data_IF_049155611549
#
_entry.id   IF_049155611549
#
_cell.length_a   1.000
_cell.length_b   1.000
_cell.length_c   1.000
_cell.angle_alpha   90.00
_cell.angle_beta   90.00
_cell.angle_gamma   90.00
#
_symmetry.space_group_name_H-M   'P 1'
#
loop_
_entity.id
_entity.type
_entity.pdbx_description
1 polymer ?
#
# COMPACT_ATOMS: atom_id res chain seq x y z
N UNK A 1 -20.49 -15.47 -0.93
CA UNK A 1 -20.36 -14.46 -1.64
C UNK A 1 -21.07 -12.95 -0.45
N UNK A 2 -19.66 -12.53 -0.20
CA UNK A 2 -20.11 -11.33 0.13
C UNK A 2 -20.76 -10.28 -0.63
N UNK A 3 -22.18 -10.00 -0.25
CA UNK A 3 -22.82 -9.35 -1.13
C UNK A 3 -22.84 -7.82 -0.59
N UNK A 4 -21.98 -6.88 -1.79
CA UNK A 4 -22.34 -5.55 -1.11
C UNK A 4 -23.19 -4.52 -0.63
N UNK A 5 -24.84 -5.29 -0.69
CA UNK A 5 -26.07 -5.31 -0.62
C UNK A 5 -26.25 -5.54 1.34
N UNK A 6 -24.75 -6.74 1.84
CA UNK A 6 -25.56 -6.68 2.77
C UNK A 6 -24.79 -5.98 3.84
N UNK A 7 -23.94 -5.40 3.56
CA UNK A 7 -22.91 -4.45 4.61
C UNK A 7 -24.48 -3.28 4.90
N UNK A 8 -25.05 -2.90 3.73
CA UNK A 8 -26.39 -1.91 3.84
C UNK A 8 -27.39 -2.48 4.67
N UNK A 9 -27.79 -3.88 4.86
CA UNK A 9 -28.73 -4.43 5.48
C UNK A 9 -28.41 -4.75 6.58
N UNK A 10 -26.75 -4.69 7.18
CA UNK A 10 -27.11 -4.66 8.39
C UNK A 10 -26.82 -3.31 9.14
N UNK A 11 -26.90 -2.03 8.48
CA UNK A 11 -26.47 -1.03 9.39
C UNK A 11 -27.34 -0.19 8.30
N UNK A 12 -28.47 0.44 8.41
CA UNK A 12 -29.33 1.55 7.45
C UNK A 12 -28.58 2.99 7.07
N UNK A 13 -27.96 2.98 8.18
CA UNK A 13 -27.29 4.29 8.34
C UNK A 13 -25.62 4.36 8.20
N UNK A 14 -25.32 3.37 7.21
CA UNK A 14 -23.85 3.14 7.26
C UNK A 14 -23.48 4.19 6.18
N UNK A 15 -22.43 4.52 6.34
CA UNK A 15 -21.77 6.40 5.52
C UNK A 15 -20.23 5.63 5.31
N UNK A 16 -19.95 5.03 4.02
CA UNK A 16 -18.48 4.72 3.80
C UNK A 16 -17.21 5.89 4.72
N UNK A 17 -17.55 7.12 4.47
CA UNK A 17 -16.43 8.24 4.84
C UNK A 17 -16.31 7.74 6.27
N UNK A 18 -17.27 7.76 7.33
CA UNK A 18 -17.16 7.78 8.60
C UNK A 18 -16.79 6.40 9.23
N UNK A 19 -17.69 5.30 8.63
CA UNK A 19 -17.73 3.76 9.12
C UNK A 19 -16.41 2.78 8.22
N UNK A 20 -15.85 3.46 7.23
CA UNK A 20 -14.91 2.74 6.52
C UNK A 20 -13.47 3.74 6.70
N UNK A 21 -13.58 4.43 5.42
CA UNK A 21 -12.30 5.52 5.49
C UNK A 21 -11.75 6.06 6.42
N UNK A 22 -12.60 6.92 7.28
CA UNK A 22 -11.99 7.41 8.66
C UNK A 22 -11.29 6.21 9.67
N UNK A 23 -11.86 5.23 10.25
CA UNK A 23 -11.21 3.81 10.54
C UNK A 23 -9.78 3.64 10.58
N UNK A 24 -9.78 3.18 8.71
CA UNK A 24 -8.44 3.06 8.38
C UNK A 24 -7.46 4.39 8.42
N UNK A 25 -8.08 5.68 7.92
CA UNK A 25 -7.11 6.80 8.15
C UNK A 25 -6.54 6.94 9.82
N UNK A 26 -7.12 7.00 10.18
CA UNK A 26 -6.83 7.31 11.95
C UNK A 26 -5.98 6.00 12.24
N UNK A 27 -6.31 4.98 11.52
CA UNK A 27 -5.44 3.72 11.81
C UNK A 27 -3.75 3.97 11.39
N UNK A 28 -4.02 4.48 10.22
CA UNK A 28 -2.42 4.63 9.24
C UNK A 28 -2.17 5.64 9.99
N UNK A 29 -2.87 7.00 10.24
CA UNK A 29 -1.99 8.23 10.95
C UNK A 29 -1.26 7.66 12.63
N UNK A 30 -1.86 6.80 13.06
CA UNK A 30 -1.50 6.75 14.58
C UNK A 30 -0.87 5.89 14.38
N UNK A 31 -0.62 4.24 14.05
CA UNK A 31 -0.12 3.40 13.82
C UNK A 31 0.80 3.02 13.13
N UNK A 32 0.67 3.09 11.30
CA UNK A 32 1.51 2.89 10.79
C UNK A 32 2.85 3.15 10.89
N UNK A 33 4.18 2.38 10.59
CA UNK A 33 5.48 2.65 11.14
C UNK A 33 6.07 3.48 10.21
N UNK A 34 5.52 3.41 8.89
CA UNK A 34 5.97 4.70 8.06
C UNK A 34 5.28 6.00 7.99
N UNK A 35 5.94 6.91 8.74
CA UNK A 35 5.62 8.20 8.87
C UNK A 35 5.22 9.05 7.53
N UNK A 36 6.03 9.24 6.87
CA UNK A 36 5.89 9.44 5.06
C UNK A 36 4.62 8.72 4.14
N UNK A 37 4.52 7.82 4.20
CA UNK A 37 3.35 7.18 3.99
C UNK A 37 1.64 7.71 4.48
N UNK A 38 1.95 7.67 6.28
CA UNK A 38 1.07 8.22 6.60
C UNK A 38 0.81 9.57 6.63
N UNK A 39 1.60 10.67 6.82
CA UNK A 39 1.69 11.66 6.35
C UNK A 39 0.79 11.79 4.63
N UNK A 40 1.43 11.19 3.29
CA UNK A 40 1.08 11.19 2.28
C UNK A 40 -0.62 10.47 2.06
N UNK A 41 -0.81 9.62 3.34
CA UNK A 41 -2.27 9.24 3.36
C UNK A 41 -3.14 10.26 3.57
N UNK A 42 -2.94 10.89 4.58
CA UNK A 42 -3.44 12.09 5.70
C UNK A 42 -3.68 13.08 4.68
N UNK A 43 -2.83 13.64 3.41
CA UNK A 43 -3.09 14.66 2.92
C UNK A 43 -4.09 14.61 1.58
N UNK A 44 -3.85 13.10 1.24
CA UNK A 44 -4.33 12.07 0.12
C UNK A 44 -6.31 12.68 0.85
N UNK A 45 -6.10 12.35 1.87
CA UNK A 45 -8.05 12.64 2.79
C UNK A 45 -8.54 13.86 2.50
N UNK A 46 -7.56 15.05 3.18
CA UNK A 46 -7.27 15.87 3.06
C UNK A 46 -7.99 17.01 1.61
N UNK A 47 -7.25 16.77 0.53
CA UNK A 47 -7.28 16.98 -0.32
C UNK A 47 -8.96 16.68 -2.10
N UNK A 48 -8.98 15.88 -1.08
CA UNK A 48 -10.11 14.97 -1.97
C UNK A 48 -11.56 15.44 -1.45
N UNK A 49 -12.92 15.60 -2.07
CA UNK A 49 -13.70 15.71 -1.66
C UNK A 49 -14.06 14.39 -0.79
N UNK A 50 -14.21 14.34 0.03
CA UNK A 50 -15.14 12.89 1.45
C UNK A 50 -16.44 13.20 1.37
N UNK A 51 -16.94 14.11 1.19
CA UNK A 51 -18.69 14.07 0.81
C UNK A 51 -19.62 13.25 0.09
N UNK A 52 -18.46 12.77 -1.22
CA UNK A 52 -19.23 12.41 -2.00
C UNK A 52 -19.01 10.71 -1.59
N UNK A 53 -18.40 10.45 -0.47
CA UNK A 53 -17.94 8.55 -0.32
C UNK A 53 -19.20 8.13 0.78
N UNK A 54 -20.19 7.91 0.18
CA UNK A 54 -20.92 7.74 1.07
C UNK A 54 -21.30 6.29 1.22
N UNK A 55 -21.77 5.73 0.02
CA UNK A 55 -22.17 4.13 0.01
C UNK A 55 -20.97 3.17 -0.07
N UNK A 56 -21.11 1.75 0.59
CA UNK A 56 -19.95 1.09 0.57
C UNK A 56 -19.06 0.81 -0.68
N UNK A 57 -19.97 1.29 -2.28
CA UNK A 57 -19.46 0.86 -3.26
C UNK A 57 -18.69 2.48 -3.41
N UNK A 58 -18.70 3.58 -3.08
CA UNK A 58 -18.12 4.51 -3.16
C UNK A 58 -16.75 4.59 -2.31
N UNK A 59 -16.82 3.56 -0.88
CA UNK A 59 -15.47 3.39 -0.34
C UNK A 59 -14.64 2.67 -0.84
N UNK A 60 -14.72 1.86 -1.87
CA UNK A 60 -14.01 0.43 -2.14
C UNK A 60 -13.17 1.33 -3.80
N UNK A 61 -14.24 2.24 -4.44
CA UNK A 61 -13.76 2.43 -5.46
C UNK A 61 -12.65 3.61 -4.86
N UNK A 62 -12.97 4.69 -3.68
CA UNK A 62 -11.96 5.08 -3.24
C UNK A 62 -10.75 4.85 -2.57
N UNK A 63 -11.07 3.24 -2.20
CA UNK A 63 -9.47 2.97 -1.53
C UNK A 63 -8.76 2.36 -2.67
N UNK A 64 -9.33 1.78 -3.97
CA UNK A 64 -8.79 1.42 -4.98
C UNK A 64 -8.22 2.86 -5.85
N UNK A 65 -9.01 3.46 -6.02
CA UNK A 65 -8.32 5.00 -6.69
C UNK A 65 -7.37 5.29 -5.85
N UNK A 66 -6.88 5.54 -4.61
CA UNK A 66 -6.19 6.16 -3.80
C UNK A 66 -4.54 5.25 -3.65
N UNK A 67 -4.91 3.96 -4.00
CA UNK A 67 -3.88 2.86 -4.26
C UNK A 67 -3.60 3.14 -5.74
N UNK A 68 -4.18 3.05 -6.62
CA UNK A 68 -3.81 3.47 -7.94
C UNK A 68 -2.97 4.65 -7.93
N UNK A 69 -2.74 5.33 -7.45
CA UNK A 69 -2.18 6.52 -7.18
C UNK A 69 -0.83 6.44 -6.61
N UNK A 70 -1.12 5.85 -5.85
CA UNK A 70 -0.07 5.28 -4.72
C UNK A 70 1.14 4.76 -5.90
N UNK A 71 0.66 3.60 -6.40
CA UNK A 71 1.15 2.90 -7.69
C UNK A 71 1.73 3.68 -8.54
N UNK A 72 0.94 4.70 -9.17
CA UNK A 72 1.51 5.49 -10.30
C UNK A 72 2.87 6.29 -9.39
N UNK A 73 2.94 6.98 -8.14
CA UNK A 73 3.83 7.73 -7.85
C UNK A 73 4.98 6.91 -7.49
N UNK A 74 4.77 5.79 -7.14
CA UNK A 74 6.18 4.99 -6.26
C UNK A 74 6.72 3.72 -7.88
N UNK A 75 6.16 3.94 -8.93
CA UNK A 75 6.55 3.04 -9.95
C UNK A 75 7.87 4.05 -10.39
N UNK A 76 8.53 2.67 -10.61
CA UNK A 76 10.02 3.18 -11.23
C UNK A 76 10.89 4.04 -10.03
N UNK A 77 10.73 4.26 -8.87
CA UNK A 77 11.19 4.66 -7.88
C UNK A 77 12.11 3.21 -7.23
N UNK A 78 13.40 4.05 -6.09
CA UNK A 78 14.41 2.81 -6.05
C UNK A 78 13.75 2.02 -4.40
N UNK A 79 12.33 2.57 -4.37
CA UNK A 79 11.73 1.28 -3.59
C UNK A 79 10.61 0.69 -3.97
N UNK A 80 10.42 0.54 -5.59
CA UNK A 80 10.04 -0.48 -6.92
C UNK A 80 10.74 -2.15 -6.32
N UNK A 81 9.92 -2.46 -6.15
CA UNK A 81 10.12 -4.26 -6.66
C UNK A 81 10.80 -4.56 -7.74
N UNK A 82 11.19 -4.78 -8.50
CA UNK A 82 11.68 -5.38 -9.78
C UNK A 82 10.72 -6.06 -10.01
N UNK A 83 10.92 -7.46 -9.47
CA UNK A 83 9.94 -8.52 -9.35
C UNK A 83 8.37 -8.24 -9.22
N UNK A 84 7.68 -6.97 -8.44
CA UNK A 84 6.39 -6.46 -8.56
C UNK A 84 6.28 -5.32 -8.53
N UNK A 85 6.69 -5.23 -10.25
CA UNK A 85 6.80 -3.78 -10.39
C UNK A 85 5.08 -3.08 -10.20
N UNK A 86 5.01 -1.61 -9.63
CA UNK A 86 3.68 -0.78 -9.36
C UNK A 86 3.25 -0.45 -10.27
N UNK A 87 1.92 -1.22 -11.14
CA UNK A 87 0.92 -0.80 -12.27
C UNK A 87 0.36 -0.33 -11.54
N UNK A 88 -0.75 0.54 -12.56
CA UNK A 88 -2.03 0.59 -12.59
C UNK A 88 -3.19 -0.98 -12.19
N UNK A 89 -3.51 -1.16 -11.27
CA UNK A 89 -4.00 -2.07 -10.79
C UNK A 89 -5.97 -2.34 -10.94
N UNK A 90 -6.78 -2.88 -11.77
CA UNK A 90 -6.15 -4.06 -12.50
C UNK A 90 -5.47 -4.35 -13.33
N UNK A 91 -4.80 -4.37 -13.95
CA UNK A 91 -3.89 -4.75 -15.13
C UNK A 91 -4.90 -5.25 -16.21
N UNK A 92 -4.99 -5.05 -17.54
CA UNK A 92 -5.72 -5.17 -18.43
C UNK A 92 -5.43 -6.98 -18.89
N UNK A 93 -4.73 -7.85 -18.35
CA UNK A 93 -4.66 -9.07 -18.65
C UNK A 93 -5.21 -9.49 -17.26
N UNK A 94 -5.47 -9.31 -16.38
CA UNK A 94 -6.52 -9.70 -15.21
C UNK A 94 -7.97 -9.18 -14.85
N UNK A 95 -7.90 -8.27 -15.59
CA UNK A 95 -9.73 -7.70 -16.19
C UNK A 95 -9.67 -7.02 -17.50
N UNK A 96 -10.16 -7.56 -18.64
CA UNK A 96 -10.09 -6.64 -19.85
C UNK A 96 -11.06 -6.12 -19.95
N UNK A 97 -12.24 -6.52 -18.81
CA UNK A 97 -13.44 -5.93 -19.11
C UNK A 97 -13.03 -4.04 -18.53
N UNK A 98 -12.27 -4.28 -17.46
CA UNK A 98 -11.94 -3.32 -16.80
C UNK A 98 -11.51 -1.86 -17.53
N UNK A 99 -11.12 -1.88 -18.44
CA UNK A 99 -10.67 -1.04 -19.69
C UNK A 99 -11.32 -0.41 -20.76
N UNK A 100 -11.81 0.98 -20.91
CA UNK A 100 -12.75 1.44 -22.34
C UNK A 100 -11.77 1.27 -23.23
N UNK A 101 -12.26 1.16 -24.28
CA UNK A 101 -11.74 1.58 -25.68
C UNK A 101 -10.62 2.36 -25.58
N UNK A 102 -10.68 3.92 -24.79
CA UNK A 102 -9.63 4.93 -24.69
C UNK A 102 -8.76 4.70 -24.19
N UNK A 103 -8.61 3.49 -23.47
CA UNK A 103 -7.34 2.57 -21.97
C UNK A 103 -7.64 3.28 -20.86
N UNK A 104 -8.86 4.44 -20.62
CA UNK A 104 -9.21 4.76 -19.30
C UNK A 104 -9.94 3.38 -18.43
N UNK A 105 -10.26 3.65 -17.44
CA UNK A 105 -10.70 2.80 -16.20
C UNK A 105 -12.66 2.20 -16.41
N UNK A 106 -13.26 1.55 -16.66
CA UNK A 106 -14.40 1.30 -16.48
C UNK A 106 -14.77 1.13 -14.68
N UNK A 107 -15.62 2.16 -14.05
CA UNK A 107 -15.48 2.09 -12.82
C UNK A 107 -16.37 1.15 -12.28
N UNK A 108 -17.18 0.93 -13.17
CA UNK A 108 -18.87 0.19 -12.79
C UNK A 108 -17.87 -1.85 -12.71
N UNK A 109 -17.13 -2.16 -14.17
CA UNK A 109 -16.20 -3.41 -14.24
C UNK A 109 -15.26 -3.22 -13.00
N UNK A 110 -14.61 -2.30 -12.67
CA UNK A 110 -13.67 -2.30 -12.04
C UNK A 110 -14.31 -3.14 -10.66
N UNK A 111 -15.49 -1.86 -10.26
CA UNK A 111 -15.87 -1.99 -8.59
C UNK A 111 -16.59 -4.45 -8.54
N UNK A 112 -17.14 -4.25 -9.69
CA UNK A 112 -17.51 -6.04 -9.86
C UNK A 112 -16.49 -6.58 -9.84
N UNK A 113 -15.35 -6.14 -10.99
CA UNK A 113 -14.47 -7.23 -10.34
C UNK A 113 -13.62 -6.84 -8.67
N UNK A 114 -13.51 -5.94 -8.42
CA UNK A 114 -12.86 -5.82 -7.03
C UNK A 114 -13.76 -6.24 -5.59
N UNK A 115 -15.11 -6.38 -6.55
CA UNK A 115 -15.84 -7.44 -4.69
C UNK A 115 -15.58 -8.91 -5.16
N UNK A 116 -15.57 -9.40 -6.82
CA UNK A 116 -15.29 -10.61 -6.88
C UNK A 116 -13.81 -10.52 -6.10
N UNK A 117 -12.75 -10.12 -6.70
CA UNK A 117 -11.40 -10.25 -6.20
C UNK A 117 -10.97 -10.29 -5.29
N UNK A 118 -11.37 -9.30 -4.30
CA UNK A 118 -11.65 -9.90 -2.78
C UNK A 118 -12.45 -10.82 -2.08
N UNK A 119 -13.59 -10.90 -2.72
CA UNK A 119 -14.16 -12.01 -2.32
C UNK A 119 -13.97 -13.25 -1.88
N UNK A 120 -12.97 -13.86 -3.84
CA UNK A 120 -12.04 -14.40 -3.70
C UNK A 120 -10.83 -15.18 -3.05
N UNK A 121 -10.47 -13.77 -2.40
CA UNK A 121 -9.21 -14.64 -1.39
C UNK A 121 -9.35 -15.21 -0.23
N UNK A 122 -8.79 -16.43 -0.74
CA UNK A 122 -8.91 -17.41 0.62
C UNK A 122 -7.62 -17.43 1.34
N UNK A 123 -7.72 -17.02 2.92
CA UNK A 123 -6.72 -17.14 3.71
C UNK A 123 -6.25 -18.57 3.88
N UNK A 124 -4.95 -18.46 3.91
CA UNK A 124 -3.76 -19.12 3.68
C UNK A 124 -3.52 -19.62 5.22
N UNK A 125 -3.60 -20.51 5.34
CA UNK A 125 -2.86 -21.27 6.81
C UNK A 125 -3.50 -21.17 7.54
N UNK A 126 -4.12 -20.50 8.03
CA UNK A 126 -5.23 -20.90 9.60
C UNK A 126 -5.64 -22.04 9.69
N UNK A 127 -4.95 -22.82 9.82
CA UNK A 127 -5.39 -24.29 10.56
C UNK A 127 -6.28 -23.90 11.84
N UNK A 128 -7.19 -24.70 11.42
CA UNK A 128 -8.49 -24.00 12.24
C UNK A 128 -8.21 -23.35 13.88
N UNK A 129 -8.78 -21.64 13.60
CA UNK A 129 -8.22 -20.79 15.02
C UNK A 129 -8.80 -21.43 16.01
N UNK A 130 -8.22 -21.59 17.06
CA UNK A 130 -8.58 -22.29 18.18
C UNK A 130 -9.46 -21.56 19.12
N UNK A 131 -10.81 -22.44 19.06
CA UNK A 131 -11.97 -21.58 19.84
C UNK A 131 -11.36 -20.86 20.90
N UNK A 132 -11.89 -19.42 20.86
CA UNK A 132 -12.01 -18.52 22.30
C UNK A 132 -12.88 -18.88 22.89
N UNK A 133 -12.63 -18.72 24.62
CA UNK A 133 -13.53 -18.45 25.53
C UNK A 133 -13.88 -17.38 25.65
N UNK A 134 -15.14 -17.04 25.96
CA UNK A 134 -15.56 -15.61 26.42
C UNK A 134 -16.67 -15.75 27.37
N UNK A 135 -16.41 -15.10 28.42
CA UNK A 135 -16.86 -15.51 30.26
C UNK A 135 -17.50 -14.28 29.91
N UNK A 136 -19.15 -14.59 30.74
CA UNK A 136 -19.79 -13.59 30.61
C UNK A 136 -20.42 -13.66 31.91
N UNK A 137 -19.96 -12.58 32.63
CA UNK A 137 -20.11 -11.86 34.23
C UNK A 137 -21.42 -11.30 34.65
N UNK A 138 -22.01 -11.25 35.44
CA UNK A 138 -22.94 -10.93 35.59
C UNK A 138 -23.16 -10.60 37.01
N UNK A 139 -23.06 -8.80 37.80
CA UNK A 139 -22.44 -8.40 38.95
C UNK A 139 -21.40 -9.13 40.06
N UNK A 140 -20.44 -9.08 38.96
CA UNK A 140 -18.96 -9.23 39.02
C UNK A 140 -19.03 -10.75 39.72
N UNK A 141 -19.72 -12.06 39.20
CA UNK A 141 -19.75 -13.52 39.22
C UNK A 141 -19.64 -13.42 37.92
N UNK A 142 -18.92 -14.40 37.90
CA UNK A 142 -18.95 -15.69 36.44
C UNK A 142 -20.01 -16.42 36.32
N UNK A 143 -20.92 -16.23 35.56
CA UNK A 143 -22.07 -16.98 35.20
C UNK A 143 -21.77 -17.53 34.12
N UNK A 144 -21.18 -17.88 32.94
CA UNK A 144 -21.28 -18.85 31.91
C UNK A 144 -19.43 -19.03 30.98
N UNK A 145 -19.03 -19.82 30.39
CA UNK A 145 -17.99 -20.01 29.83
C UNK A 145 -18.34 -20.46 28.52
N UNK A 146 -18.79 -19.67 27.19
CA UNK A 146 -18.87 -20.13 26.00
C UNK A 146 -17.60 -20.36 25.23
N UNK A 147 -16.94 -21.48 24.86
CA UNK A 147 -16.36 -21.60 23.69
C UNK A 147 -16.60 -21.23 22.64
N UNK A 148 -16.06 -20.05 21.65
CA UNK A 148 -17.50 -19.48 20.55
C UNK A 148 -15.98 -19.93 19.72
N UNK A 149 -16.27 -20.42 18.56
CA UNK A 149 -16.01 -20.57 17.61
C UNK A 149 -16.56 -19.47 16.04
N UNK A 150 -15.56 -18.64 15.44
CA UNK A 150 -15.60 -17.86 14.26
C UNK A 150 -16.39 -18.56 13.77
N UNK A 151 -17.58 -18.43 13.04
CA UNK A 151 -18.57 -18.95 12.14
C UNK A 151 -17.91 -19.10 11.10
N UNK A 152 -17.19 -20.62 10.23
CA UNK A 152 -16.72 -20.10 8.76
C UNK A 152 -17.30 -21.06 7.87
N UNK A 153 -18.37 -19.45 7.34
CA UNK A 153 -18.90 -19.35 6.08
C UNK A 153 -18.01 -19.26 5.27
N UNK A 154 -16.90 -19.77 5.22
CA UNK A 154 -15.81 -19.27 3.91
C UNK A 154 -15.50 -20.81 3.47
N UNK A 155 -15.54 -21.25 2.51
CA UNK A 155 -15.08 -22.63 1.60
C UNK A 155 -13.67 -22.29 1.48
N UNK A 156 -13.38 -23.20 1.67
CA UNK A 156 -11.18 -23.16 1.14
C UNK A 156 -10.69 -23.95 0.35
N UNK A 157 -9.89 -23.53 -0.31
CA UNK A 157 -8.57 -23.91 -1.14
C UNK A 157 -8.66 -22.86 -2.31
N UNK A 158 -6.92 -22.09 -1.81
CA UNK A 158 -6.54 -21.08 -2.43
C UNK A 158 -5.49 -22.18 -3.94
N UNK A 159 -6.66 -21.69 -5.19
CA UNK A 159 -5.68 -21.98 -6.40
C UNK A 159 -6.24 -21.37 -7.43
N UNK A 160 -6.94 -20.35 -7.57
CA UNK A 160 -7.47 -18.88 -8.02
C UNK A 160 -6.58 -18.00 -8.66
N UNK A 161 -6.61 -17.18 -6.98
CA UNK A 161 -5.76 -15.67 -7.22
C UNK A 161 -3.88 -15.67 -7.63
N UNK A 162 -3.71 -16.85 -6.57
CA UNK A 162 -2.28 -17.40 -7.45
C UNK A 162 -2.21 -17.11 -9.06
N UNK A 163 -3.04 -17.95 -9.52
CA UNK A 163 -3.01 -18.43 -11.10
C UNK A 163 -2.69 -17.35 -11.70
N UNK A 164 -4.00 -16.18 -11.45
CA UNK A 164 -4.04 -15.39 -12.04
C UNK A 164 -3.42 -14.06 -11.80
N UNK A 165 -2.69 -14.31 -10.58
CA UNK A 165 -0.93 -13.66 -10.35
C UNK A 165 -0.08 -13.71 -11.10
N UNK A 166 0.23 -14.98 -10.80
CA UNK A 166 1.56 -15.64 -11.80
C UNK A 166 1.28 -15.83 -13.09
N UNK A 167 0.14 -15.65 -13.22
CA UNK A 167 0.06 -15.35 -15.46
C UNK A 167 0.68 -14.20 -15.75
N UNK A 168 -0.04 -13.24 -14.76
CA UNK A 168 0.39 -11.48 -14.72
C UNK A 168 1.80 -11.61 -15.14
N UNK A 169 2.37 -11.95 -13.78
CA UNK A 169 3.96 -12.19 -13.92
C UNK A 169 4.27 -12.49 -14.92
N UNK A 170 4.26 -13.80 -15.16
CA UNK A 170 4.80 -14.40 -16.53
C UNK A 170 4.60 -13.28 -17.74
N UNK A 171 3.64 -12.72 -18.21
CA UNK A 171 3.05 -11.78 -18.80
C UNK A 171 4.44 -10.74 -18.98
N UNK A 172 4.69 -10.15 -17.61
CA UNK A 172 5.05 -8.95 -17.71
C UNK A 172 6.96 -9.40 -17.45
N UNK A 173 7.24 -10.91 -17.08
CA UNK A 173 8.46 -10.81 -17.31
C UNK A 173 8.67 -11.20 -19.25
N UNK A 174 7.93 -11.75 -19.79
CA UNK A 174 7.75 -11.88 -20.98
C UNK A 174 8.06 -10.84 -21.72
N UNK A 175 7.33 -9.47 -21.50
CA UNK A 175 7.31 -8.15 -22.05
C UNK A 175 8.95 -7.59 -21.51
N UNK A 176 9.10 -7.57 -20.63
CA UNK A 176 10.62 -7.24 -20.26
C UNK A 176 11.92 -7.92 -20.81
N UNK A 177 11.83 -9.14 -21.47
CA UNK A 177 12.63 -10.01 -21.62
C UNK A 177 12.59 -9.64 -23.49
N UNK A 178 11.33 -9.32 -24.12
CA UNK A 178 11.14 -8.44 -25.10
C UNK A 178 11.93 -7.10 -24.98
N UNK A 179 11.60 -6.28 -24.18
CA UNK A 179 12.33 -4.89 -24.32
C UNK A 179 13.38 -5.12 -24.27
N UNK A 180 14.00 -5.53 -23.40
CA UNK A 180 15.88 -5.92 -23.36
C UNK A 180 15.94 -6.76 -24.50
N UNK A 181 15.63 -7.66 -25.21
CA UNK A 181 15.88 -8.21 -26.78
C UNK A 181 15.72 -7.70 -27.80
N UNK A 182 14.61 -6.74 -27.92
CA UNK A 182 14.38 -5.53 -28.93
C UNK A 182 15.26 -4.46 -29.06
N UNK A 183 15.92 -3.81 -28.04
CA UNK A 183 16.86 -2.53 -28.86
C UNK A 183 17.73 -2.58 -27.55
N UNK A 184 19.37 -2.17 -28.51
CA UNK A 184 19.58 -1.64 -28.14
C UNK A 184 21.11 -2.60 -27.83
N UNK A 185 21.63 -3.22 -28.88
CA UNK A 185 23.18 -3.36 -30.00
C UNK A 185 23.82 -2.18 -30.33
N UNK A 186 24.81 -1.89 -30.19
CA UNK A 186 26.04 -0.70 -30.86
C UNK A 186 25.72 0.27 -30.23
N UNK A 187 26.58 0.74 -29.61
CA UNK A 187 27.82 1.86 -29.81
C UNK A 187 28.69 2.02 -28.41
N UNK A 188 29.44 0.77 -28.35
CA UNK A 188 30.21 1.75 -27.36
C UNK A 188 31.49 2.61 -27.97
N UNK A 189 31.45 4.06 -27.70
CA UNK A 189 32.79 4.63 -28.51
C UNK A 189 33.95 4.44 -27.78
N UNK A 190 34.93 3.70 -27.91
CA UNK A 190 36.30 4.14 -27.76
C UNK A 190 36.91 5.47 -27.50
N UNK A 191 37.29 5.74 -26.88
CA UNK A 191 37.95 7.11 -26.17
C UNK A 191 38.68 6.73 -24.70
N UNK A 192 40.15 6.77 -25.70
CA UNK A 192 41.30 6.94 -25.11
C UNK A 192 41.48 7.11 -23.37
N UNK A 193 43.13 6.52 -23.03
CA UNK A 193 43.23 6.73 -21.06
C UNK A 193 43.91 7.85 -20.97
N UNK A 194 43.23 9.55 -21.03
CA UNK A 194 44.14 10.64 -20.47
C UNK A 194 43.41 11.47 -19.91
N UNK A 195 41.97 11.47 -19.33
CA UNK A 195 41.26 12.48 -18.20
C UNK A 195 40.66 11.65 -17.00
N UNK A 196 40.70 10.94 -16.49
CA UNK A 196 40.37 10.06 -15.52
C UNK A 196 41.03 10.80 -13.74
N UNK A 197 42.46 11.20 -13.74
CA UNK A 197 42.82 11.50 -12.67
C UNK A 197 42.12 12.58 -12.00
N UNK A 198 41.48 14.09 -12.89
CA UNK A 198 41.05 14.84 -12.41
C UNK A 198 39.64 15.02 -11.80
N UNK A 199 38.98 13.83 -12.44
CA UNK A 199 37.68 13.95 -11.78
C UNK A 199 37.12 13.51 -10.71
N UNK A 200 38.17 12.59 -9.91
CA UNK A 200 38.51 11.71 -8.83
C UNK A 200 38.86 12.59 -7.90
N UNK A 201 39.84 13.36 -7.72
CA UNK A 201 40.45 14.38 -6.97
C UNK A 201 39.26 16.09 -6.90
N UNK A 202 38.39 15.78 -7.59
CA UNK A 202 37.28 16.99 -7.12
C UNK A 202 36.03 16.27 -6.21
N UNK A 203 35.79 15.00 -6.67
CA UNK A 203 34.69 14.34 -6.14
C UNK A 203 34.92 14.15 -4.55
N UNK A 204 36.39 14.03 -4.52
CA UNK A 204 36.78 13.67 -2.97
C UNK A 204 37.14 14.84 -2.17
N UNK A 205 37.28 16.04 -3.01
CA UNK A 205 36.97 17.56 -1.85
C UNK A 205 35.55 18.09 -2.39
N UNK A 206 34.22 17.63 -2.80
CA UNK A 206 33.09 17.74 -2.38
C UNK A 206 32.13 16.99 -1.37
N UNK A 207 33.20 15.28 -1.17
CA UNK A 207 32.56 14.77 -0.35
C UNK A 207 32.95 15.08 1.14
N UNK A 208 34.16 15.55 0.97
CA UNK A 208 34.77 16.36 2.29
C UNK A 208 34.40 17.52 2.93
N UNK A 209 33.68 18.39 2.01
CA UNK A 209 32.84 19.73 2.22
C UNK A 209 31.44 19.27 2.82
N UNK A 210 30.76 18.06 2.01
CA UNK A 210 29.31 17.30 2.05
C UNK A 210 29.52 17.23 3.74
N UNK A 211 30.59 16.11 4.02
CA UNK A 211 30.90 16.17 5.73
C UNK A 211 31.43 16.81 6.56
N UNK A 212 31.90 18.17 6.06
CA UNK A 212 32.14 18.91 7.54
C UNK A 212 30.68 19.96 7.24
N UNK A 213 29.93 20.23 5.92
CA UNK A 213 28.62 20.22 6.42
C UNK A 213 27.42 19.78 7.36
N UNK A 214 27.76 18.59 7.22
CA UNK A 214 27.04 17.12 7.57
C UNK A 214 27.25 17.86 9.19
N UNK A 215 28.54 17.20 9.78
CA UNK A 215 29.12 17.22 10.65
C UNK A 215 28.60 18.93 11.91
N UNK A 216 28.67 20.05 11.11
CA UNK A 216 28.59 20.99 11.52
C UNK A 216 27.25 21.24 11.88
N UNK A 217 26.38 20.75 11.47
CA UNK A 217 24.86 20.68 10.92
C UNK A 217 24.32 19.90 12.64
N UNK A 218 25.01 18.49 12.23
CA UNK A 218 25.38 17.55 13.58
C UNK A 218 25.36 17.85 14.71
N UNK A 219 26.65 18.94 14.91
CA UNK A 219 27.04 19.53 15.98
C UNK A 219 25.80 20.48 16.68
N UNK A 220 25.57 21.60 15.63
CA UNK A 220 24.60 22.68 15.70
C UNK A 220 23.35 21.91 16.59
N UNK A 221 22.71 20.75 15.80
CA UNK A 221 21.39 20.28 16.48
C UNK A 221 21.62 19.57 17.73
N UNK A 222 22.81 18.99 18.33
CA UNK A 222 23.13 18.55 19.62
C UNK A 222 23.22 20.41 20.52
N UNK A 223 23.12 20.88 20.26
CA UNK A 223 23.30 22.42 20.61
C UNK A 223 21.69 22.54 21.26
N UNK A 224 20.82 22.74 19.58
CA UNK A 224 19.39 23.00 19.83
C UNK A 224 18.68 21.44 21.08
N UNK A 225 19.03 20.59 21.25
CA UNK A 225 18.76 19.23 21.99
C UNK A 225 19.06 19.81 23.70
N UNK A 226 20.30 20.40 23.51
CA UNK A 226 20.65 21.17 24.78
C UNK A 226 19.73 21.97 25.21
N UNK A 227 18.95 22.82 24.75
CA UNK A 227 18.36 23.88 25.43
C UNK A 227 16.79 23.41 25.35
N UNK A 228 16.34 22.34 24.86
CA UNK A 228 15.08 21.45 25.25
C UNK A 228 14.84 21.03 26.16
N UNK A 229 16.27 19.73 26.54
CA UNK A 229 15.52 18.64 27.43
C UNK A 229 16.11 19.26 29.15
N UNK A 230 16.30 20.32 29.08
CA UNK A 230 16.76 20.88 30.41
C UNK A 230 15.87 21.64 31.22
N UNK A 231 14.74 22.15 30.48
CA UNK A 231 13.67 22.80 31.02
C UNK A 231 12.48 22.15 31.33
N UNK A 232 12.59 20.86 31.28
CA UNK A 232 10.76 19.98 31.93
C UNK A 232 11.57 18.92 33.03
N UNK A 233 12.32 19.23 33.69
CA UNK A 233 12.71 19.00 35.44
C UNK A 233 13.18 19.93 36.65
N UNK A 234 11.99 21.10 36.15
CA UNK A 234 12.10 21.86 37.89
C UNK A 234 10.12 22.08 37.78
N UNK A 235 9.58 21.49 38.84
CA UNK A 235 8.46 21.82 39.85
C UNK A 235 6.87 22.26 38.50
#
# INVERSE_FOLDING_TARGET
MVNVQYVVFLNPNFNANNDLIEPFHQFIWHFFTCSECATHFHEGILKRNMTAVVTPADGVKWLWMTHNIVNKFLARTPSDDPAFPKQQFPPASLCPTCRKQNGEFDEEAVLNFMITYYSNLRIDGLKSMPGYKVSDFENGRLVQTETKHLNPKFQIGAFSVDGAEEADQKNNNHEFDLINSGAYGRRYYDGSPMKRSFSVLWLSIIAVVVLFIYMKYRRNRFKIWKTFCYNDYKL
#
